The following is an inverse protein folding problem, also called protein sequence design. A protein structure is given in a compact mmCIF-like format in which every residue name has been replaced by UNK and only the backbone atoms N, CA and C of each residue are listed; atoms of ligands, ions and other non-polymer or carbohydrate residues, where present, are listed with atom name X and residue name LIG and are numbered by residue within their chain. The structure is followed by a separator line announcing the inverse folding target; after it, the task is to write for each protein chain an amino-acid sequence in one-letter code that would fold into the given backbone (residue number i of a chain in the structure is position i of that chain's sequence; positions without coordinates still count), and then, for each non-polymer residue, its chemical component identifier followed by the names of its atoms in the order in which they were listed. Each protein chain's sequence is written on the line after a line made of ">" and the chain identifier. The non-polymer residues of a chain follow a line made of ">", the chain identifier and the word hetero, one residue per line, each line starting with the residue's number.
data_IF_597097905008
#
_entry.id   IF_597097905008
#
_cell.length_a   1.000
_cell.length_b   1.000
_cell.length_c   1.000
_cell.angle_alpha   90.00
_cell.angle_beta   90.00
_cell.angle_gamma   90.00
#
_symmetry.space_group_name_H-M   'P 1'
#
loop_
_entity.id
_entity.type
_entity.pdbx_description
1 polymer ?
#
# COMPACT_ATOMS: atom_id res chain seq x y z
N UNK A 1 51.60 -60.74 29.60
CA UNK A 1 51.78 -60.50 28.09
C UNK A 1 50.37 -58.83 28.05
N UNK A 2 51.30 -57.79 28.50
CA UNK A 2 51.25 -56.99 27.08
C UNK A 2 49.16 -56.51 26.81
N UNK A 3 48.85 -55.80 27.20
CA UNK A 3 48.61 -54.80 26.76
C UNK A 3 47.70 -54.34 24.98
N UNK A 4 46.15 -53.88 25.93
CA UNK A 4 45.97 -52.57 25.33
C UNK A 4 44.67 -52.36 25.33
N UNK A 5 44.31 -51.04 26.45
CA UNK A 5 42.58 -50.15 26.09
C UNK A 5 43.22 -49.41 24.64
N UNK A 6 42.08 -49.00 24.25
CA UNK A 6 41.76 -47.81 23.95
C UNK A 6 40.97 -47.54 23.86
N UNK A 7 40.52 -46.24 24.64
CA UNK A 7 39.72 -45.17 24.95
C UNK A 7 38.77 -44.98 23.49
N UNK A 8 38.12 -45.16 22.90
CA UNK A 8 37.86 -44.10 21.66
C UNK A 8 37.02 -42.89 22.51
N UNK A 9 38.13 -41.64 22.25
CA UNK A 9 37.38 -39.97 22.00
C UNK A 9 36.68 -40.53 20.83
N UNK A 10 35.52 -39.78 21.69
CA UNK A 10 34.17 -38.78 20.84
C UNK A 10 34.35 -37.51 21.06
N UNK A 11 35.57 -36.66 21.16
CA UNK A 11 35.54 -35.65 20.28
C UNK A 11 35.37 -35.16 18.88
N UNK A 12 33.94 -35.67 18.47
CA UNK A 12 33.70 -35.54 17.00
C UNK A 12 33.14 -33.86 16.45
N UNK A 13 33.72 -32.84 16.82
CA UNK A 13 33.45 -32.12 16.27
C UNK A 13 32.14 -31.59 15.47
N UNK A 14 31.42 -31.08 16.49
CA UNK A 14 30.25 -30.52 16.10
C UNK A 14 30.54 -28.87 16.03
N UNK A 15 31.41 -28.65 15.28
CA UNK A 15 30.85 -27.24 14.37
C UNK A 15 29.54 -27.31 13.51
N UNK A 16 28.43 -27.16 14.50
CA UNK A 16 27.12 -26.90 13.74
C UNK A 16 27.80 -25.57 13.72
N UNK A 17 27.80 -25.03 12.44
CA UNK A 17 27.73 -23.97 11.39
C UNK A 17 25.97 -23.80 11.94
N UNK A 18 25.43 -22.86 13.05
CA UNK A 18 24.49 -22.21 12.63
C UNK A 18 24.46 -21.40 12.08
N UNK A 19 24.51 -21.18 10.70
CA UNK A 19 24.46 -20.69 9.79
C UNK A 19 22.62 -20.44 10.01
N UNK A 20 22.49 -19.32 11.16
CA UNK A 20 21.56 -18.31 11.06
C UNK A 20 21.29 -17.92 10.02
N UNK A 21 20.08 -18.58 9.41
CA UNK A 21 19.36 -17.70 8.37
C UNK A 21 18.82 -16.16 8.87
N UNK A 22 19.56 -15.82 8.89
CA UNK A 22 18.72 -14.13 9.08
C UNK A 22 17.79 -14.12 8.19
N UNK A 23 17.01 -14.56 8.11
CA UNK A 23 15.58 -14.04 7.37
C UNK A 23 15.82 -12.84 8.04
N UNK A 24 16.36 -11.78 7.22
CA UNK A 24 15.96 -10.38 7.22
C UNK A 24 14.73 -10.44 5.95
N UNK A 25 14.04 -10.03 7.64
CA UNK A 25 12.36 -9.85 7.28
C UNK A 25 12.61 -8.41 6.04
N UNK A 26 12.75 -8.73 4.66
CA UNK A 26 12.63 -7.80 3.95
C UNK A 26 11.74 -7.31 4.27
N UNK A 27 11.21 -6.29 4.53
CA UNK A 27 10.08 -5.34 4.21
C UNK A 27 9.80 -4.94 3.06
N UNK A 28 8.11 -5.84 2.50
CA UNK A 28 7.77 -5.60 1.35
C UNK A 28 7.83 -3.91 1.13
N UNK A 29 8.67 -3.89 -0.09
CA UNK A 29 9.13 -2.97 -1.02
C UNK A 29 7.34 -1.99 -1.06
N UNK A 30 7.44 -0.70 -1.44
CA UNK A 30 6.50 0.67 -2.31
C UNK A 30 6.14 -0.25 -3.01
N UNK A 31 4.78 -0.27 -3.00
CA UNK A 31 3.85 -0.34 -4.11
C UNK A 31 4.13 0.83 -5.25
N UNK A 32 4.15 1.74 -5.50
CA UNK A 32 4.19 2.48 -6.16
C UNK A 32 4.88 3.81 -5.62
N UNK A 33 5.82 5.11 -6.13
CA UNK A 33 5.78 6.26 -5.56
C UNK A 33 5.62 7.19 -7.04
N UNK A 34 5.66 8.85 -6.43
CA UNK A 34 5.91 9.94 -7.32
C UNK A 34 6.53 10.67 -6.86
N UNK A 35 7.05 11.44 -7.10
CA UNK A 35 7.95 12.94 -7.17
C UNK A 35 7.91 13.67 -8.33
N UNK A 36 7.71 14.83 -7.32
CA UNK A 36 7.29 16.03 -8.98
C UNK A 36 9.13 16.54 -9.08
N UNK A 37 9.55 16.75 -9.75
CA UNK A 37 11.14 16.90 -10.11
C UNK A 37 10.70 18.26 -10.42
N UNK A 38 9.88 18.79 -10.45
CA UNK A 38 9.71 20.86 -10.75
C UNK A 38 9.59 21.44 -9.05
N UNK A 39 9.49 20.25 -8.41
CA UNK A 39 9.58 20.56 -6.56
C UNK A 39 10.55 20.90 -6.11
N UNK A 40 11.90 20.80 -7.03
CA UNK A 40 12.82 20.78 -6.38
C UNK A 40 13.36 21.93 -5.79
N UNK A 41 13.67 21.12 -4.70
CA UNK A 41 13.89 22.43 -3.28
C UNK A 41 15.36 23.02 -3.51
N UNK A 42 15.37 23.99 -4.75
CA UNK A 42 16.39 24.96 -5.10
C UNK A 42 16.35 26.05 -3.43
N UNK A 43 17.12 25.65 -2.92
CA UNK A 43 17.79 26.50 -1.60
C UNK A 43 17.43 26.85 -0.88
N UNK A 44 16.71 25.65 0.48
CA UNK A 44 16.33 25.97 1.25
C UNK A 44 17.07 24.86 2.25
N UNK A 45 17.94 24.68 3.11
CA UNK A 45 18.32 23.50 4.06
C UNK A 45 17.23 23.73 4.69
N UNK A 46 16.46 24.24 4.99
CA UNK A 46 15.01 24.88 5.90
C UNK A 46 13.95 23.84 5.39
N UNK A 47 13.64 23.50 4.22
CA UNK A 47 12.09 23.23 3.39
C UNK A 47 12.60 21.13 4.14
N UNK A 48 14.02 20.90 3.70
CA UNK A 48 13.94 19.78 3.78
C UNK A 48 14.26 19.07 5.30
N UNK A 49 15.15 20.20 6.18
CA UNK A 49 14.55 19.95 7.52
C UNK A 49 13.06 19.95 8.38
N UNK A 50 12.04 20.91 7.89
CA UNK A 50 10.87 21.01 8.14
C UNK A 50 9.75 19.32 7.79
N UNK A 51 10.70 19.26 6.69
CA UNK A 51 9.99 18.12 6.08
C UNK A 51 10.20 16.13 7.05
N UNK A 52 12.00 16.21 7.33
CA UNK A 52 11.97 15.11 8.42
C UNK A 52 11.31 15.78 9.70
N UNK A 53 11.35 16.66 10.13
CA UNK A 53 10.29 17.15 11.46
C UNK A 53 8.58 16.26 10.86
N UNK A 54 8.23 16.93 9.68
CA UNK A 54 6.60 16.28 9.50
C UNK A 54 6.41 14.92 9.48
N UNK A 55 7.40 14.40 8.55
CA UNK A 55 7.81 12.64 8.46
C UNK A 55 7.60 12.43 9.91
N UNK A 56 8.19 12.70 11.21
CA UNK A 56 8.42 12.39 12.42
C UNK A 56 6.58 12.53 12.86
N UNK A 57 6.08 13.39 12.97
CA UNK A 57 4.84 14.15 13.20
C UNK A 57 3.95 12.90 12.85
N UNK A 58 4.07 12.47 11.66
CA UNK A 58 2.71 11.69 10.33
C UNK A 58 2.87 10.13 10.98
N UNK A 59 4.23 10.07 11.31
CA UNK A 59 4.61 8.49 11.79
C UNK A 59 4.08 8.49 13.45
N UNK A 60 4.17 9.39 14.06
CA UNK A 60 3.22 9.26 15.16
C UNK A 60 2.16 9.10 15.30
N UNK A 61 1.43 10.26 15.01
CA UNK A 61 0.24 10.56 14.89
C UNK A 61 -0.87 9.10 13.56
N UNK A 62 -0.54 8.35 12.92
CA UNK A 62 -0.79 7.80 12.32
C UNK A 62 -0.58 6.50 12.74
N UNK A 63 0.42 6.05 13.84
CA UNK A 63 0.30 5.01 14.66
C UNK A 63 -0.62 4.84 15.96
N UNK A 64 -1.08 6.55 16.32
CA UNK A 64 -1.77 6.28 16.87
C UNK A 64 -3.31 6.11 16.52
N UNK A 65 -3.53 7.07 15.42
CA UNK A 65 -5.03 6.85 15.33
C UNK A 65 -5.25 6.67 13.59
N UNK A 66 -4.63 5.84 12.91
CA UNK A 66 -4.64 5.41 11.40
C UNK A 66 -4.58 6.53 10.49
N UNK A 67 -4.42 7.74 10.40
CA UNK A 67 -4.46 9.05 9.94
C UNK A 67 -3.89 9.91 10.47
N UNK A 68 -3.46 10.96 10.36
CA UNK A 68 -2.88 12.19 10.29
C UNK A 68 -3.10 13.38 9.11
N UNK A 69 -3.18 14.09 9.32
CA UNK A 69 -2.99 15.58 7.88
C UNK A 69 -2.62 16.71 9.22
N UNK A 70 -1.36 17.02 8.91
CA UNK A 70 -0.70 18.08 9.29
C UNK A 70 0.05 19.30 8.58
N UNK A 71 0.47 19.87 9.47
CA UNK A 71 1.96 21.06 8.17
C UNK A 71 2.78 21.07 9.76
N UNK A 72 4.09 21.43 9.24
CA UNK A 72 5.56 22.12 9.84
C UNK A 72 5.70 23.15 8.96
N UNK A 73 6.76 24.06 10.06
CA UNK A 73 7.30 25.12 9.28
C UNK A 73 6.55 26.02 8.75
N UNK A 74 6.79 27.15 8.36
CA UNK A 74 6.48 28.11 8.20
C UNK A 74 6.55 29.65 7.17
N UNK A 75 5.50 30.15 6.76
CA UNK A 75 5.88 30.70 5.13
C UNK A 75 6.20 30.34 4.08
N UNK A 76 7.38 30.31 3.21
CA UNK A 76 8.24 29.87 1.99
C UNK A 76 8.22 28.39 2.25
N UNK A 77 8.47 27.96 3.90
CA UNK A 77 9.38 26.78 4.26
C UNK A 77 8.28 25.60 4.84
N UNK A 78 6.97 26.24 5.02
CA UNK A 78 5.85 24.92 5.22
C UNK A 78 5.77 23.67 4.68
N UNK A 79 5.45 22.86 5.30
CA UNK A 79 5.47 21.70 4.22
C UNK A 79 3.93 21.19 4.93
N UNK A 80 3.02 20.55 3.89
CA UNK A 80 1.63 19.81 4.37
C UNK A 80 2.23 18.66 4.15
N UNK A 81 1.66 17.17 5.08
CA UNK A 81 1.72 16.40 4.98
C UNK A 81 0.15 15.46 5.12
N UNK A 82 -0.04 14.31 5.35
CA UNK A 82 -0.89 13.26 5.60
C UNK A 82 0.12 12.03 5.12
N UNK A 83 -0.44 11.21 5.71
CA UNK A 83 -0.56 9.93 6.39
C UNK A 83 -1.63 8.78 6.93
N UNK A 84 -1.89 8.16 6.32
CA UNK A 84 -3.24 6.70 6.45
C UNK A 84 -2.54 5.58 6.44
N UNK A 85 -3.25 4.41 7.25
CA UNK A 85 -3.00 3.50 7.24
C UNK A 85 -4.47 3.21 6.18
N UNK A 86 -4.52 1.41 5.86
CA UNK A 86 -5.49 0.57 5.61
C UNK A 86 -6.39 0.34 6.70
N UNK A 87 -8.08 0.54 6.08
CA UNK A 87 -8.58 0.68 7.40
C UNK A 87 -8.93 -0.77 8.01
N UNK A 88 -8.19 -1.86 7.72
CA UNK A 88 -8.77 -3.00 7.75
C UNK A 88 -7.20 -3.90 8.10
N UNK A 89 -6.25 -2.97 8.36
CA UNK A 89 -4.79 -3.56 8.93
C UNK A 89 -4.68 -3.25 10.61
N UNK A 90 -3.65 -4.43 11.24
CA UNK A 90 -3.39 -4.32 12.56
C UNK A 90 -2.94 -2.96 13.24
N UNK A 91 -2.85 -2.71 14.66
CA UNK A 91 -1.93 -1.55 14.78
C UNK A 91 -0.57 -1.40 14.33
N UNK A 92 -0.21 -2.55 14.40
CA UNK A 92 1.22 -3.68 14.25
C UNK A 92 1.60 -3.00 13.03
N UNK A 93 0.95 -3.52 11.87
CA UNK A 93 0.92 -4.05 10.35
C UNK A 93 1.43 -2.30 10.07
N UNK A 94 0.09 -1.18 10.62
CA UNK A 94 0.45 -0.04 9.96
C UNK A 94 1.58 0.81 10.59
N UNK A 95 2.20 0.55 12.02
CA UNK A 95 3.49 1.05 12.36
C UNK A 95 4.49 0.63 11.44
N UNK A 96 4.36 -0.35 11.10
CA UNK A 96 5.46 -0.70 10.33
C UNK A 96 5.38 0.02 9.19
N UNK A 97 4.54 -0.18 8.36
CA UNK A 97 3.99 0.22 6.96
C UNK A 97 4.39 2.12 7.36
N UNK A 98 4.23 2.44 7.90
CA UNK A 98 4.06 4.07 8.19
C UNK A 98 5.82 4.46 7.98
N UNK A 99 6.67 3.72 8.91
CA UNK A 99 7.85 3.45 9.76
C UNK A 99 8.85 3.83 7.75
N UNK A 100 8.55 2.40 7.07
CA UNK A 100 9.47 2.17 6.00
C UNK A 100 8.83 3.08 5.03
N UNK A 101 8.02 3.43 4.83
CA UNK A 101 6.97 4.58 3.82
C UNK A 101 8.17 5.89 4.50
N UNK A 102 7.63 6.47 5.67
CA UNK A 102 8.57 8.12 6.16
C UNK A 102 9.76 7.99 5.87
N UNK A 103 10.49 6.36 5.39
CA UNK A 103 12.22 6.29 5.83
C UNK A 103 12.25 6.31 4.09
N UNK A 104 11.85 5.36 3.33
CA UNK A 104 11.99 5.22 2.00
C UNK A 104 11.18 6.65 1.16
N UNK A 105 10.47 7.14 1.43
CA UNK A 105 10.06 8.37 0.18
C UNK A 105 11.21 9.43 0.33
N UNK A 106 12.15 9.51 1.44
CA UNK A 106 13.59 10.33 1.24
C UNK A 106 14.86 9.82 0.38
N UNK A 107 14.80 8.56 0.21
CA UNK A 107 15.70 7.92 -0.85
C UNK A 107 15.38 7.93 -2.55
N UNK A 108 13.71 7.71 -2.11
CA UNK A 108 13.05 7.50 -3.66
C UNK A 108 12.97 8.90 -4.14
N UNK A 109 12.16 10.31 -3.58
CA UNK A 109 12.37 10.90 -3.91
C UNK A 109 13.48 12.40 -3.14
N UNK A 110 14.68 12.40 -3.81
CA UNK A 110 15.88 13.04 -2.76
C UNK A 110 15.45 14.08 -3.20
N UNK A 111 15.51 15.70 -2.53
CA UNK A 111 15.32 16.80 -2.40
C UNK A 111 13.82 17.00 -3.43
N UNK A 112 12.89 17.11 -3.27
CA UNK A 112 11.52 17.27 -3.76
C UNK A 112 10.71 17.51 -2.86
N UNK A 113 10.22 18.26 -2.99
CA UNK A 113 9.20 18.97 -1.82
C UNK A 113 7.62 18.66 -2.16
N UNK A 114 7.27 17.25 -3.04
CA UNK A 114 6.24 17.12 -3.97
C UNK A 114 6.34 15.78 -3.99
N UNK A 115 5.84 14.52 -2.87
CA UNK A 115 6.13 13.25 -2.51
C UNK A 115 5.17 12.48 -1.91
N UNK A 116 4.80 11.71 -3.05
CA UNK A 116 3.70 10.01 -2.72
C UNK A 116 4.77 8.69 -2.88
N UNK A 117 4.37 8.10 -1.18
CA UNK A 117 4.46 6.92 -1.29
C UNK A 117 2.89 5.95 -0.93
N UNK A 118 2.95 4.23 -2.00
CA UNK A 118 1.89 4.11 -1.55
C UNK A 118 2.25 2.77 -1.45
N UNK A 119 2.27 1.60 -0.28
CA UNK A 119 2.45 0.22 0.51
C UNK A 119 0.85 0.04 0.13
N UNK A 120 0.88 -1.21 0.46
CA UNK A 120 -0.07 -2.37 0.28
C UNK A 120 -1.12 -2.04 1.80
N UNK A 121 -0.11 -1.55 2.63
CA UNK A 121 -0.70 -0.97 3.68
C UNK A 121 -0.91 0.26 4.39
N UNK A 122 -0.24 1.23 3.66
CA UNK A 122 -0.57 2.45 3.83
C UNK A 122 0.38 3.88 2.79
N UNK A 123 -0.35 5.04 3.07
CA UNK A 123 -0.12 5.92 2.38
C UNK A 123 0.23 7.03 3.06
N UNK A 124 1.56 7.41 2.35
CA UNK A 124 1.91 9.13 2.56
C UNK A 124 2.11 10.27 1.53
N UNK A 125 2.20 10.83 1.96
CA UNK A 125 1.79 12.59 0.78
C UNK A 125 2.81 13.60 1.89
N UNK A 126 3.52 14.23 1.24
CA UNK A 126 3.96 15.47 1.19
C UNK A 126 3.85 16.37 0.01
N UNK A 127 3.77 17.70 0.47
CA UNK A 127 3.66 19.29 -0.79
C UNK A 127 3.93 20.47 -0.21
N UNK A 128 4.73 21.11 -0.57
CA UNK A 128 4.28 22.63 -0.01
C UNK A 128 3.47 23.51 -0.49
N UNK A 129 2.36 22.64 -0.99
CA UNK A 129 1.30 23.04 -1.16
C UNK A 129 0.00 22.47 -0.63
N UNK A 130 -0.62 23.18 -0.03
CA UNK A 130 -1.92 23.06 0.82
C UNK A 130 -2.69 22.05 -0.27
N UNK A 131 -2.85 20.72 0.52
CA UNK A 131 -3.66 19.62 -0.46
C UNK A 131 -4.82 19.25 0.45
N UNK A 132 -5.29 19.24 1.40
CA UNK A 132 -6.13 19.36 2.44
C UNK A 132 -7.24 19.29 1.98
N UNK A 133 -8.72 18.00 1.98
CA UNK A 133 -9.93 18.28 1.25
C UNK A 133 -10.04 18.13 -0.07
N UNK A 134 -9.20 18.78 -0.80
CA UNK A 134 -8.95 18.16 -2.59
C UNK A 134 -8.62 17.31 -2.89
N UNK A 135 -9.82 16.71 -3.88
CA UNK A 135 -9.72 15.40 -4.62
C UNK A 135 -8.59 15.61 -5.55
N UNK A 136 -7.90 14.62 -5.71
CA UNK A 136 -6.16 14.62 -6.64
C UNK A 136 -6.27 13.23 -7.02
N UNK A 137 -6.67 13.07 -8.10
CA UNK A 137 -6.53 12.01 -9.20
C UNK A 137 -5.84 11.33 -10.04
N UNK A 138 -4.40 12.11 -9.65
CA UNK A 138 -3.13 11.79 -10.11
C UNK A 138 -2.33 10.73 -9.28
N UNK A 139 -2.07 9.58 -9.73
CA UNK A 139 -1.53 8.51 -9.65
C UNK A 139 -0.84 7.82 -10.19
N UNK A 140 -1.13 5.95 -10.46
CA UNK A 140 -0.98 5.31 -11.17
C UNK A 140 -1.93 3.75 -11.44
N UNK A 141 -1.54 3.27 -12.64
CA UNK A 141 -2.35 2.00 -12.50
C UNK A 141 -1.39 1.11 -12.25
N UNK A 142 -1.75 -0.30 -11.50
CA UNK A 142 -0.97 -1.50 -11.40
C UNK A 142 -1.90 -2.76 -12.43
N UNK A 143 -1.71 -3.28 -13.06
CA UNK A 143 -2.35 -4.11 -13.76
C UNK A 143 -1.68 -5.65 -13.93
N UNK A 144 -2.57 -6.41 -13.83
CA UNK A 144 -1.98 -7.98 -13.55
C UNK A 144 -1.62 -8.33 -15.34
N UNK A 145 -0.52 -8.82 -15.70
CA UNK A 145 -0.32 -9.34 -16.90
C UNK A 145 -1.74 -10.09 -17.42
N UNK A 146 -2.16 -10.96 -16.81
CA UNK A 146 -2.84 -12.29 -16.84
C UNK A 146 -4.63 -11.50 -17.18
N UNK A 147 -5.27 -12.46 -18.20
CA UNK A 147 -6.28 -12.35 -18.54
C UNK A 147 -7.13 -12.95 -17.52
N UNK A 148 -8.59 -13.21 -17.07
CA UNK A 148 -9.74 -13.95 -16.72
C UNK A 148 -9.99 -14.87 -17.91
N UNK A 149 -10.02 -15.98 -17.45
CA UNK A 149 -10.51 -16.81 -18.44
C UNK A 149 -11.70 -17.85 -17.44
N UNK A 150 -12.80 -18.63 -18.71
CA UNK A 150 -13.96 -18.98 -17.99
C UNK A 150 -15.19 -18.72 -17.48
N UNK A 151 -15.11 -16.89 -17.07
CA UNK A 151 -15.99 -16.23 -16.95
C UNK A 151 -16.40 -15.23 -17.78
N UNK A 152 -17.52 -15.21 -18.45
CA UNK A 152 -18.89 -14.32 -18.71
C UNK A 152 -18.93 -13.35 -17.63
N UNK A 153 -19.08 -12.15 -18.55
CA UNK A 153 -19.51 -10.73 -18.37
C UNK A 153 -18.67 -10.46 -16.88
N UNK A 154 -17.44 -10.69 -17.06
CA UNK A 154 -16.52 -10.21 -16.03
C UNK A 154 -16.54 -8.60 -15.68
N UNK A 155 -16.32 -8.33 -16.75
CA UNK A 155 -16.15 -6.74 -16.26
C UNK A 155 -17.70 -6.25 -15.49
N UNK A 156 -19.03 -6.46 -15.88
CA UNK A 156 -19.95 -6.13 -15.10
C UNK A 156 -20.13 -6.71 -13.85
N UNK A 157 -19.57 -8.03 -13.51
CA UNK A 157 -18.78 -8.76 -12.36
C UNK A 157 -18.31 -8.04 -11.61
N UNK A 158 -17.56 -7.08 -12.01
CA UNK A 158 -16.37 -6.02 -11.26
C UNK A 158 -16.74 -5.23 -10.81
N UNK A 159 -17.92 -4.17 -12.29
CA UNK A 159 -18.30 -2.74 -12.12
C UNK A 159 -19.18 -3.03 -10.71
N UNK A 160 -20.03 -4.14 -10.84
CA UNK A 160 -20.98 -4.61 -10.04
C UNK A 160 -20.48 -4.38 -8.15
N UNK A 161 -19.12 -5.29 -8.04
CA UNK A 161 -18.54 -5.24 -6.59
C UNK A 161 -18.28 -3.88 -6.27
N UNK A 162 -17.56 -3.29 -6.54
CA UNK A 162 -16.61 -2.47 -7.10
C UNK A 162 -17.74 -0.88 -6.60
N UNK A 163 -18.86 -1.12 -7.31
CA UNK A 163 -20.03 -0.03 -7.17
C UNK A 163 -20.33 -0.10 -5.90
N UNK A 164 -21.22 -1.29 -5.39
CA UNK A 164 -21.53 -1.58 -3.82
C UNK A 164 -20.36 -1.38 -2.86
N UNK A 165 -19.17 -1.43 -2.61
CA UNK A 165 -18.18 -1.19 -2.25
C UNK A 165 -18.04 0.43 -1.84
N UNK A 166 -18.12 1.22 -2.62
CA UNK A 166 -18.18 2.76 -3.13
C UNK A 166 -19.27 3.18 -2.06
N UNK A 167 -20.19 2.40 -1.63
CA UNK A 167 -20.97 3.55 -0.96
C UNK A 167 -20.59 3.17 0.52
N UNK A 168 -19.85 2.20 1.03
CA UNK A 168 -19.34 2.51 2.13
C UNK A 168 -18.38 3.11 2.23
N UNK A 169 -17.27 2.98 1.31
CA UNK A 169 -15.60 4.28 1.57
C UNK A 169 -15.78 5.25 1.55
N UNK A 170 -17.31 6.00 1.57
CA UNK A 170 -18.18 7.25 1.61
C UNK A 170 -17.99 7.14 2.71
N UNK A 171 -17.90 6.78 3.50
CA UNK A 171 -18.62 7.00 5.23
C UNK A 171 -17.38 6.65 6.20
N UNK A 172 -17.23 7.83 6.97
CA UNK A 172 -16.65 7.66 8.32
C UNK A 172 -16.62 6.31 9.00
N UNK A 173 -15.71 5.83 10.03
CA UNK A 173 -14.26 6.88 10.20
C UNK A 173 -13.44 6.37 9.07
N UNK A 174 -13.64 5.17 8.75
CA UNK A 174 -12.11 4.48 8.24
C UNK A 174 -12.34 4.85 6.67
N UNK A 175 -13.49 5.37 6.00
CA UNK A 175 -13.42 5.72 4.61
C UNK A 175 -13.03 4.47 3.44
N UNK A 176 -13.28 3.33 4.30
CA UNK A 176 -13.49 2.08 3.49
C UNK A 176 -14.50 0.98 3.28
N UNK A 177 -14.38 0.31 1.98
CA UNK A 177 -15.25 -0.32 1.29
C UNK A 177 -14.76 -1.33 0.68
N UNK A 178 -15.14 -2.97 1.51
CA UNK A 178 -15.00 -4.00 0.71
C UNK A 178 -15.35 -5.04 0.47
N UNK A 179 -15.25 -5.95 -0.11
CA UNK A 179 -16.27 -7.32 -0.52
C UNK A 179 -15.77 -8.47 -0.94
N UNK A 180 -15.89 -9.56 -1.05
CA UNK A 180 -15.54 -10.65 -2.00
C UNK A 180 -17.53 -11.06 -2.52
N UNK A 181 -16.96 -11.46 -3.95
CA UNK A 181 -18.22 -12.14 -4.74
C UNK A 181 -17.31 -13.85 -5.58
N UNK A 182 -18.38 -14.81 -5.09
CA UNK A 182 -18.45 -15.70 -6.32
C UNK A 182 -18.32 -15.68 -7.63
N UNK A 183 -17.67 -14.96 -8.34
CA UNK A 183 -17.61 -14.95 -9.74
C UNK A 183 -17.94 -16.49 -10.83
N UNK A 184 -17.50 -17.45 -10.72
CA UNK A 184 -17.97 -18.55 -10.92
C UNK A 184 -17.54 -19.97 -9.64
N UNK A 185 -17.68 -21.13 -10.32
CA UNK A 185 -17.95 -22.34 -9.29
C UNK A 185 -16.40 -22.19 -8.40
N UNK A 186 -14.79 -21.81 -9.25
CA UNK A 186 -13.91 -21.87 -8.88
C UNK A 186 -13.19 -20.60 -8.43
N UNK A 187 -13.86 -19.32 -8.83
CA UNK A 187 -13.45 -17.98 -8.59
C UNK A 187 -13.77 -17.41 -8.09
N UNK A 188 -13.25 -16.75 -7.28
CA UNK A 188 -13.95 -15.36 -6.34
C UNK A 188 -13.17 -14.40 -6.64
N UNK A 189 -13.98 -12.75 -6.98
CA UNK A 189 -13.44 -11.54 -7.09
C UNK A 189 -13.36 -10.96 -5.85
N UNK A 190 -12.28 -10.52 -5.47
CA UNK A 190 -12.12 -9.80 -4.27
C UNK A 190 -12.02 -8.24 -4.55
N UNK A 191 -12.54 -7.11 -3.83
CA UNK A 191 -12.90 -5.69 -4.02
C UNK A 191 -12.49 -4.95 -2.41
N UNK A 192 -11.65 -4.25 -2.76
CA UNK A 192 -11.10 -3.02 -1.96
C UNK A 192 -11.24 -1.48 -2.15
N UNK A 193 -12.04 -0.21 -1.87
CA UNK A 193 -11.75 1.01 -1.85
C UNK A 193 -11.46 1.83 -0.82
N UNK A 194 -10.83 2.94 -1.07
CA UNK A 194 -10.24 3.29 0.32
C UNK A 194 -10.02 4.94 -0.06
N UNK A 195 -10.61 6.15 0.33
CA UNK A 195 -10.72 7.45 0.67
C UNK A 195 -9.87 7.56 1.27
N UNK A 196 -8.68 8.90 0.97
CA UNK A 196 -7.84 9.85 2.49
C UNK A 196 -9.18 10.51 3.00
N UNK A 197 -8.78 10.16 4.89
CA UNK A 197 -9.40 10.92 5.63
C UNK A 197 -9.81 12.08 5.63
N UNK A 198 -9.18 13.28 4.71
CA UNK A 198 -8.94 14.47 4.55
C UNK A 198 -10.28 14.92 3.65
N UNK A 199 -10.84 13.82 2.89
CA UNK A 199 -11.91 14.54 2.41
C UNK A 199 -13.25 14.52 3.07
N UNK A 200 -14.09 15.12 2.39
CA UNK A 200 -15.76 15.18 2.61
C UNK A 200 -16.28 13.71 2.08
N UNK A 201 -17.94 13.84 2.09
CA UNK A 201 -18.05 12.32 1.64
C UNK A 201 -18.46 12.47 -0.07
N UNK A 202 -18.62 13.92 0.06
CA UNK A 202 -18.75 14.29 -1.73
C UNK A 202 -17.28 13.99 -2.01
N UNK A 203 -16.31 14.41 -1.71
CA UNK A 203 -14.96 14.92 -2.36
C UNK A 203 -14.69 13.07 -2.83
N UNK A 204 -14.94 12.06 -1.26
CA UNK A 204 -14.75 11.08 -1.52
C UNK A 204 -15.66 10.25 -3.06
N UNK A 205 -16.57 10.49 -2.62
CA UNK A 205 -17.75 10.10 -3.70
C UNK A 205 -16.80 10.90 -5.28
N UNK A 206 -16.49 11.53 -5.57
CA UNK A 206 -16.12 12.14 -6.73
C UNK A 206 -14.73 11.25 -7.08
N UNK A 207 -13.64 11.27 -6.26
CA UNK A 207 -12.92 10.66 -6.33
C UNK A 207 -12.79 9.00 -6.35
N UNK A 208 -13.60 8.49 -6.07
CA UNK A 208 -14.12 6.91 -6.32
C UNK A 208 -14.89 6.67 -7.72
N UNK A 209 -15.59 8.05 -8.16
CA UNK A 209 -16.53 7.75 -9.47
C UNK A 209 -15.45 8.24 -10.15
N UNK A 210 -14.49 8.94 -10.43
CA UNK A 210 -13.10 8.87 -11.18
C UNK A 210 -12.79 7.70 -11.31
N UNK A 211 -11.96 6.90 -10.76
CA UNK A 211 -11.58 5.61 -10.37
C UNK A 211 -12.34 4.78 -11.13
N UNK A 212 -13.60 4.47 -10.75
CA UNK A 212 -14.19 3.49 -11.02
C UNK A 212 -14.89 3.84 -12.35
N UNK A 213 -15.16 5.05 -13.14
CA UNK A 213 -15.36 5.35 -14.91
C UNK A 213 -14.23 5.06 -15.64
N UNK A 214 -12.91 4.74 -15.28
CA UNK A 214 -11.70 4.25 -15.76
C UNK A 214 -11.08 2.97 -15.87
N UNK A 215 -11.94 2.36 -14.66
CA UNK A 215 -11.49 1.17 -14.85
C UNK A 215 -11.92 0.15 -15.54
N UNK A 216 -12.65 0.17 -16.75
CA UNK A 216 -13.19 -0.95 -17.65
C UNK A 216 -12.31 -0.25 -19.00
N UNK A 217 -11.53 1.28 -19.38
CA UNK A 217 -10.88 0.80 -19.72
C UNK A 217 -9.02 1.04 -19.49
N UNK A 218 -8.86 1.10 -18.44
CA UNK A 218 -7.30 0.71 -17.91
C UNK A 218 -7.01 -0.49 -17.75
N UNK A 219 -8.07 -1.26 -16.87
CA UNK A 219 -8.36 -2.89 -16.18
C UNK A 219 -8.59 -3.71 -17.10
N UNK A 220 -9.67 -3.08 -18.44
CA UNK A 220 -9.98 -4.49 -19.19
C UNK A 220 -10.43 -5.57 -18.72
N UNK A 221 -10.27 -6.58 -19.25
CA UNK A 221 -10.65 -8.31 -18.31
C UNK A 221 -9.31 -9.11 -17.60
N UNK A 222 -8.50 -7.97 -17.31
CA UNK A 222 -7.59 -8.76 -16.30
C UNK A 222 -7.71 -8.51 -14.70
N UNK A 223 -6.91 -9.86 -14.32
CA UNK A 223 -7.12 -10.66 -13.00
C UNK A 223 -7.15 -9.75 -11.97
N UNK A 224 -5.96 -9.21 -11.83
CA UNK A 224 -6.00 -7.95 -11.02
C UNK A 224 -5.67 -6.15 -11.26
N UNK A 225 -6.13 -5.52 -10.80
CA UNK A 225 -5.79 -4.17 -10.86
C UNK A 225 -6.05 -2.99 -10.00
N UNK A 226 -5.09 -2.36 -9.72
CA UNK A 226 -4.95 -1.31 -8.35
C UNK A 226 -4.68 0.16 -9.14
N UNK A 227 -5.50 0.74 -9.36
CA UNK A 227 -5.87 2.49 -9.40
C UNK A 227 -5.45 2.98 -8.04
N UNK A 228 -4.35 3.55 -8.46
CA UNK A 228 -3.43 4.25 -7.07
C UNK A 228 -3.97 5.94 -7.45
N UNK A 229 -4.82 6.48 -7.00
CA UNK A 229 -5.33 8.09 -6.89
C UNK A 229 -4.69 8.26 -5.76
N UNK A 230 -4.34 9.64 -5.41
CA UNK A 230 -3.27 10.33 -4.32
C UNK A 230 -4.51 10.87 -3.03
N UNK A 231 -5.89 10.64 -3.57
CA UNK A 231 -7.15 10.73 -2.58
C UNK A 231 -7.85 9.87 -2.87
N UNK A 232 -7.53 8.60 -3.20
CA UNK A 232 -8.95 7.47 -3.08
C UNK A 232 -7.63 6.17 -3.99
N UNK A 233 -8.31 5.18 -3.49
CA UNK A 233 -7.76 3.84 -3.89
C UNK A 233 -8.68 2.72 -4.19
N UNK A 234 -8.59 2.06 -5.57
CA UNK A 234 -9.84 0.83 -5.69
C UNK A 234 -8.32 -0.19 -6.26
N UNK A 235 -8.71 -1.30 -5.49
CA UNK A 235 -8.23 -2.45 -5.90
C UNK A 235 -9.25 -3.95 -6.28
N UNK A 236 -9.34 -4.78 -7.29
CA UNK A 236 -9.21 -6.09 -6.81
C UNK A 236 -8.15 -6.81 -7.65
N UNK A 237 -8.91 -8.18 -7.07
CA UNK A 237 -7.68 -9.40 -7.36
C UNK A 237 -8.99 -10.65 -7.69
N UNK A 238 -8.18 -11.74 -7.71
CA UNK A 238 -8.93 -13.32 -7.75
C UNK A 238 -7.91 -13.73 -6.81
N UNK A 239 -7.46 -12.94 -5.57
CA UNK A 239 -6.65 -13.98 -4.20
C UNK A 239 -7.42 -13.20 -3.43
N UNK A 240 -7.52 -13.55 -2.07
CA UNK A 240 -7.72 -12.50 -0.58
C UNK A 240 -6.04 -11.48 -0.67
N UNK A 241 -6.75 -10.38 0.11
CA UNK A 241 -5.86 -8.94 0.05
C UNK A 241 -5.97 -8.56 0.99
N UNK A 242 -6.91 -8.95 1.78
CA UNK A 242 -7.89 -7.94 2.91
C UNK A 242 -7.98 -8.25 4.02
N UNK A 243 -8.41 -8.09 4.87
CA UNK A 243 -8.22 -8.89 6.34
C UNK A 243 -9.80 -8.74 6.83
N UNK A 244 -10.28 -9.24 7.63
CA UNK A 244 -9.50 -10.77 7.99
C UNK A 244 -9.69 -11.84 6.41
N UNK A 245 -8.77 -12.54 6.84
CA UNK A 245 -8.80 -13.49 5.69
C UNK A 245 -9.30 -14.74 6.18
N UNK A 246 -10.45 -15.21 5.33
CA UNK A 246 -10.67 -16.86 6.18
C UNK A 246 -10.21 -17.69 6.20
N UNK A 247 -10.10 -18.37 7.17
CA UNK A 247 -9.58 -19.45 7.82
C UNK A 247 -9.08 -20.77 6.72
N UNK A 248 -9.89 -20.86 5.90
CA UNK A 248 -10.14 -21.70 4.71
C UNK A 248 -9.16 -21.38 3.41
N UNK A 249 -8.71 -19.88 3.41
CA UNK A 249 -8.01 -19.10 2.33
C UNK A 249 -6.64 -19.31 2.91
N UNK A 250 -6.41 -19.53 4.13
CA UNK A 250 -4.85 -19.25 4.17
C UNK A 250 -3.59 -20.81 4.23
N UNK A 251 -4.86 -21.55 3.51
CA UNK A 251 -3.94 -23.32 2.76
C UNK A 251 -3.46 -22.96 1.47
N UNK A 252 -3.97 -22.29 0.68
CA UNK A 252 -3.59 -22.11 -0.73
C UNK A 252 -2.25 -20.54 -1.03
N UNK A 253 -1.45 -20.88 -0.49
CA UNK A 253 -0.10 -20.02 -0.20
C UNK A 253 0.96 -19.81 -1.31
N UNK A 254 0.22 -20.72 -2.29
CA UNK A 254 1.37 -21.47 -3.17
C UNK A 254 1.26 -20.40 -4.99
N UNK A 255 0.07 -19.13 -4.63
CA UNK A 255 -0.18 -18.78 -6.05
C UNK A 255 0.89 -17.11 -5.82
N UNK A 256 1.17 -16.97 -4.88
CA UNK A 256 1.88 -15.55 -4.38
C UNK A 256 3.03 -14.81 -5.18
N UNK A 257 3.82 -15.79 -5.91
CA UNK A 257 4.69 -15.52 -6.35
C UNK A 257 5.33 -15.20 -7.56
N UNK A 258 4.16 -14.67 -7.93
CA UNK A 258 4.53 -14.26 -9.22
C UNK A 258 3.29 -12.72 -9.78
N UNK A 259 3.64 -11.99 -9.28
CA UNK A 259 2.95 -10.61 -9.28
C UNK A 259 3.89 -9.69 -10.48
N UNK A 260 3.65 -10.17 -11.66
CA UNK A 260 4.28 -9.33 -12.94
C UNK A 260 2.93 -8.30 -13.21
N UNK A 261 3.06 -7.07 -12.90
CA UNK A 261 2.01 -5.49 -13.16
C UNK A 261 2.66 -4.69 -14.27
N UNK A 262 2.22 -4.99 -15.17
CA UNK A 262 2.15 -3.40 -16.05
C UNK A 262 1.93 -2.26 -15.06
N UNK A 263 2.95 -1.16 -15.01
CA UNK A 263 2.43 0.12 -14.63
C UNK A 263 2.14 1.23 -15.46
N UNK A 264 0.68 1.73 -15.17
CA UNK A 264 0.66 3.11 -15.85
C UNK A 264 0.46 4.51 -15.46
N UNK A 265 0.55 5.55 -16.37
CA UNK A 265 0.52 6.93 -15.33
C UNK A 265 -0.77 6.68 -15.98
N UNK A 266 -1.89 7.84 -15.28
CA UNK A 266 -3.23 8.77 -15.91
C UNK A 266 -2.73 9.63 -16.66
#
# INVERSE_FOLDING_TARGET
>A
MFFNHPTMNIFCNFLFVFFLYISTAQSAGPTYHICNTNSQTNHSNQTSKNTDILLSQLVQGTIQHGFVATSYGEGVDEIYGLSQCRGDVSKNDCSICIKDAAKEILKLCPNQSDARVWYDYCFLRYNKVRFFGQVDTSGAYLINVQNVTGVDNFSEKRGSLINQISSEAVKPPNRLGKEKSKISPFLTLYGLVQCTRDLSETNCAQCLAVAIRNVPGVCGNRRGCQVLYSSCYVRYELYPFFFPLDSKESLDHNSADDKSFMVFKP
#
